data_IF_466095284234
#
_entry.id   IF_466095284234
#
_cell.length_a   1.000
_cell.length_b   1.000
_cell.length_c   1.000
_cell.angle_alpha   90.00
_cell.angle_beta   90.00
_cell.angle_gamma   90.00
#
_symmetry.space_group_name_H-M   'P 1'
#
loop_
_entity.id
_entity.type
_entity.pdbx_description
1 polymer ?
#
# COMPACT_ATOMS: atom_id res chain seq x y z
N UNK A 1 37.94 -30.98 2.27
CA UNK A 1 36.21 -30.94 1.97
C UNK A 1 36.06 -30.68 3.06
N UNK A 2 36.64 -29.72 4.49
CA UNK A 2 35.95 -29.38 5.24
C UNK A 2 35.50 -28.01 5.56
N UNK A 3 36.71 -27.42 4.83
CA UNK A 3 36.79 -25.36 4.59
C UNK A 3 35.91 -24.85 4.24
N UNK A 4 35.05 -25.70 3.08
CA UNK A 4 33.35 -25.43 2.69
C UNK A 4 32.04 -25.53 3.98
N UNK A 5 32.15 -25.93 5.01
CA UNK A 5 31.24 -26.14 5.65
C UNK A 5 30.89 -24.58 6.91
N UNK A 6 32.33 -23.99 6.68
CA UNK A 6 32.25 -22.64 7.65
C UNK A 6 31.38 -21.96 7.09
N UNK A 7 31.54 -21.41 5.85
CA UNK A 7 31.05 -20.72 4.58
C UNK A 7 29.56 -20.57 5.10
N UNK A 8 29.24 -21.78 5.25
CA UNK A 8 27.47 -22.03 5.04
C UNK A 8 26.94 -21.85 6.40
N UNK A 9 27.52 -21.73 7.45
CA UNK A 9 27.26 -21.43 8.83
C UNK A 9 26.89 -19.75 8.66
N UNK A 10 27.86 -18.91 8.13
CA UNK A 10 27.42 -17.69 8.03
C UNK A 10 26.20 -17.51 7.74
N UNK A 11 24.84 -17.09 8.38
CA UNK A 11 24.16 -16.31 7.42
C UNK A 11 24.23 -15.22 6.87
N UNK A 12 24.19 -14.58 6.07
CA UNK A 12 24.45 -13.34 5.20
C UNK A 12 23.37 -12.36 6.17
N UNK A 13 23.89 -11.31 6.59
CA UNK A 13 23.60 -9.94 7.07
C UNK A 13 22.47 -9.29 6.43
N UNK A 14 21.27 -9.57 6.20
CA UNK A 14 20.47 -8.57 4.95
C UNK A 14 20.27 -7.67 5.95
N UNK A 15 19.77 -6.61 5.15
CA UNK A 15 18.91 -5.14 5.52
C UNK A 15 17.09 -5.36 5.15
N UNK A 16 16.44 -6.37 6.17
CA UNK A 16 15.18 -6.41 5.96
C UNK A 16 14.63 -5.62 7.15
N UNK A 17 13.64 -5.00 6.42
CA UNK A 17 12.25 -4.33 7.03
C UNK A 17 11.60 -5.14 8.28
N UNK A 18 11.54 -4.75 9.59
CA UNK A 18 10.78 -5.68 10.75
C UNK A 18 9.22 -5.31 10.19
N UNK A 19 7.93 -5.67 10.07
CA UNK A 19 6.95 -5.70 10.39
C UNK A 19 6.54 -5.20 11.53
N UNK A 20 6.18 -4.39 12.17
CA UNK A 20 5.43 -4.11 13.46
C UNK A 20 4.15 -3.03 13.12
N UNK A 21 3.46 -3.41 14.38
CA UNK A 21 1.96 -3.25 14.33
C UNK A 21 2.28 -1.46 14.14
N UNK A 22 1.23 -1.15 13.31
CA UNK A 22 0.98 0.52 12.72
C UNK A 22 0.12 1.53 14.06
N UNK A 23 1.21 2.40 14.08
CA UNK A 23 0.48 3.34 15.25
C UNK A 23 -0.53 3.56 14.94
N UNK A 24 -1.90 4.04 16.07
CA UNK A 24 -3.14 4.62 15.49
C UNK A 24 -2.85 5.89 14.44
N UNK A 25 -3.76 6.34 13.34
CA UNK A 25 -3.83 7.18 12.57
C UNK A 25 -5.14 8.25 13.13
N UNK A 26 -4.91 9.23 13.08
CA UNK A 26 -6.32 10.62 13.36
C UNK A 26 -6.50 11.10 12.19
N UNK A 27 -7.41 11.67 12.25
CA UNK A 27 -8.02 12.59 11.45
C UNK A 27 -7.24 14.04 12.56
N UNK A 28 -6.69 15.01 11.17
CA UNK A 28 -6.10 16.18 11.62
C UNK A 28 -7.27 17.15 11.51
N UNK A 29 -7.54 18.23 12.67
CA UNK A 29 -8.01 19.37 12.37
C UNK A 29 -7.14 20.35 11.17
N UNK A 30 -8.00 20.44 10.49
CA UNK A 30 -7.37 21.49 9.29
C UNK A 30 -6.10 21.07 8.39
N UNK A 31 -5.96 19.68 8.89
CA UNK A 31 -4.47 18.97 8.60
C UNK A 31 -3.08 19.69 9.47
N UNK A 32 -3.50 20.46 10.43
CA UNK A 32 -2.99 20.33 11.66
C UNK A 32 -2.13 19.24 12.87
N UNK A 33 -0.28 18.92 11.80
CA UNK A 33 0.03 17.83 12.94
C UNK A 33 0.18 17.81 14.17
N UNK A 34 -0.13 18.93 15.13
CA UNK A 34 -0.47 19.04 16.39
C UNK A 34 -1.49 18.84 16.44
N UNK A 35 -2.77 19.02 15.93
CA UNK A 35 -4.15 18.85 16.31
C UNK A 35 -4.99 17.42 15.51
N UNK A 36 -4.43 15.76 16.15
CA UNK A 36 -5.44 15.15 16.13
C UNK A 36 -6.21 14.93 17.00
N UNK A 37 -7.39 14.50 15.99
CA UNK A 37 -8.84 14.54 16.65
C UNK A 37 -8.88 13.17 17.11
N UNK A 38 -10.23 12.34 15.89
CA UNK A 38 -10.86 10.61 16.30
C UNK A 38 -9.61 9.90 15.38
N UNK A 39 -9.64 8.77 16.16
CA UNK A 39 -8.74 8.04 15.45
C UNK A 39 -9.69 7.16 14.35
N UNK A 40 -8.46 6.91 13.13
CA UNK A 40 -9.22 6.00 11.63
C UNK A 40 -8.35 5.15 11.66
N UNK A 41 -9.37 4.13 11.09
CA UNK A 41 -9.38 2.94 10.86
C UNK A 41 -8.86 2.61 9.31
N UNK A 42 -7.49 1.58 9.08
CA UNK A 42 -7.59 1.25 7.50
C UNK A 42 -8.92 1.28 6.74
N UNK A 43 -8.84 2.54 5.30
CA UNK A 43 -10.05 2.23 4.16
C UNK A 43 -9.88 2.36 3.25
N UNK A 44 -10.29 2.41 2.16
CA UNK A 44 -10.60 3.18 0.71
C UNK A 44 -11.49 4.43 1.18
N UNK A 45 -11.18 5.44 -0.26
CA UNK A 45 -12.05 6.45 -0.30
C UNK A 45 -13.66 5.88 -0.86
N UNK A 46 -14.77 6.66 0.13
CA UNK A 46 -15.66 6.10 -0.47
C UNK A 46 -16.29 6.70 -1.39
N UNK A 47 -15.93 7.45 -2.47
CA UNK A 47 -16.24 8.50 -3.37
C UNK A 47 -15.38 7.45 -4.41
N UNK A 48 -14.53 6.62 -4.01
CA UNK A 48 -14.48 5.59 -5.42
C UNK A 48 -14.54 4.06 -5.04
N UNK A 49 -15.61 3.90 -4.26
CA UNK A 49 -16.02 2.13 -3.50
C UNK A 49 -14.74 1.91 -3.24
N UNK A 50 -14.01 2.19 -2.42
CA UNK A 50 -12.76 1.84 -1.55
C UNK A 50 -13.01 0.77 -0.94
N UNK A 51 -11.62 0.38 -0.27
CA UNK A 51 -11.85 -1.26 0.46
C UNK A 51 -12.84 -0.76 1.81
N UNK A 52 -13.65 -1.53 2.35
CA UNK A 52 -14.14 -1.90 3.81
C UNK A 52 -13.14 -2.98 4.67
N UNK A 53 -12.18 -2.31 5.36
CA UNK A 53 -11.51 -3.26 6.63
C UNK A 53 -11.87 -2.85 7.60
N UNK A 54 -11.62 -3.86 8.38
CA UNK A 54 -11.96 -3.96 10.08
C UNK A 54 -10.68 -3.20 10.49
N UNK A 55 -10.75 -2.06 11.38
CA UNK A 55 -10.36 -1.04 12.06
C UNK A 55 -8.31 -1.89 12.62
N UNK A 56 -9.03 -3.07 13.01
CA UNK A 56 -7.94 -4.01 13.75
C UNK A 56 -7.30 -5.15 12.50
N UNK A 57 -6.96 -5.03 11.40
CA UNK A 57 -7.13 -5.87 10.28
C UNK A 57 -5.58 -5.82 10.00
N UNK A 58 -4.97 -7.04 10.08
CA UNK A 58 -3.53 -7.65 9.80
C UNK A 58 -3.24 -6.77 8.76
N UNK A 59 -2.04 -5.95 8.60
CA UNK A 59 -1.07 -5.04 8.09
C UNK A 59 -1.07 -6.45 6.32
N UNK A 60 -0.78 -7.78 6.15
CA UNK A 60 -0.95 -8.48 5.25
C UNK A 60 -2.48 -8.56 4.68
N UNK A 61 -3.19 -8.78 5.49
CA UNK A 61 -4.42 -8.73 4.90
C UNK A 61 -5.16 -7.46 4.27
N UNK A 62 -4.31 -6.70 4.92
CA UNK A 62 -4.85 -5.38 4.21
C UNK A 62 -4.35 -4.59 2.46
N UNK A 63 -2.68 -5.41 2.57
CA UNK A 63 -2.52 -5.52 1.02
C UNK A 63 -2.71 -5.92 0.46
N UNK A 64 -3.08 -7.35 0.76
CA UNK A 64 -4.36 -8.14 -0.07
C UNK A 64 -5.90 -7.34 -0.26
N UNK A 65 -5.85 -7.09 0.76
CA UNK A 65 -7.43 -6.43 -0.25
C UNK A 65 -7.38 -5.16 -0.91
N UNK A 66 -6.22 -4.10 -0.13
CA UNK A 66 -5.82 -2.99 -1.59
C UNK A 66 -5.50 -3.65 -2.93
N UNK A 67 -4.91 -4.67 -3.27
CA UNK A 67 -4.34 -5.38 -3.90
C UNK A 67 -5.73 -6.11 -4.95
N UNK A 68 -6.52 -6.65 -4.45
CA UNK A 68 -7.85 -7.27 -4.95
C UNK A 68 -8.75 -5.77 -5.13
N UNK A 69 -8.39 -4.91 -4.91
CA UNK A 69 -9.40 -3.75 -5.45
C UNK A 69 -8.58 -3.20 -6.40
N UNK A 70 -7.28 -2.78 -6.54
CA UNK A 70 -6.93 -2.22 -7.22
C UNK A 70 -6.83 -2.41 -8.86
N UNK A 71 -6.66 -4.17 -8.68
CA UNK A 71 -7.04 -5.07 -10.12
C UNK A 71 -8.27 -5.65 -10.23
N UNK A 72 -9.37 -5.20 -9.49
CA UNK A 72 -10.32 -5.93 -9.65
C UNK A 72 -11.28 -5.26 -10.34
N UNK A 73 -13.20 -4.95 -10.65
CA UNK A 73 -13.72 -4.55 -10.83
C UNK A 73 -14.10 -3.36 -10.76
N UNK A 74 -14.07 -3.49 -9.05
CA UNK A 74 -14.45 -2.08 -8.19
C UNK A 74 -13.63 -1.27 -8.15
N UNK A 75 -12.12 -1.75 -8.51
CA UNK A 75 -11.17 -0.39 -8.96
C UNK A 75 -10.95 0.68 -10.56
N UNK A 76 -11.95 1.70 -10.58
CA UNK A 76 -11.99 2.30 -11.76
C UNK A 76 -10.71 2.86 -12.16
N UNK A 77 -9.68 3.58 -11.64
CA UNK A 77 -8.88 4.28 -11.55
C UNK A 77 -7.61 3.79 -12.15
N UNK A 78 -7.15 2.32 -11.79
CA UNK A 78 -5.86 1.78 -12.65
C UNK A 78 -5.66 1.60 -14.26
N UNK A 79 -6.93 0.93 -14.48
CA UNK A 79 -7.26 1.15 -15.95
C UNK A 79 -7.21 2.22 -16.55
N UNK A 80 -7.83 3.43 -16.12
CA UNK A 80 -8.07 4.73 -16.95
C UNK A 80 -6.31 5.24 -16.86
N UNK A 81 -5.75 5.60 -15.44
CA UNK A 81 -4.77 5.74 -15.61
C UNK A 81 -3.49 4.92 -16.76
N UNK A 82 -3.26 3.44 -16.35
CA UNK A 82 -2.57 3.08 -17.45
C UNK A 82 -2.96 3.38 -18.81
N UNK A 83 -4.05 3.29 -19.33
CA UNK A 83 -4.49 3.53 -20.52
C UNK A 83 -3.86 5.14 -21.04
N UNK A 84 -4.31 6.07 -20.11
CA UNK A 84 -4.08 7.49 -20.47
C UNK A 84 -2.39 7.63 -20.48
N UNK A 85 -1.72 6.74 -19.57
CA UNK A 85 -0.35 7.10 -19.23
C UNK A 85 0.46 6.29 -20.68
N UNK A 86 0.00 5.51 -21.17
CA UNK A 86 0.47 5.04 -22.46
C UNK A 86 -0.09 5.79 -23.53
N UNK A 87 -0.92 6.18 -23.61
CA UNK A 87 -1.97 7.39 -24.85
C UNK A 87 -0.61 8.10 -24.51
N UNK A 88 -0.55 8.71 -23.71
CA UNK A 88 0.27 10.16 -23.78
C UNK A 88 1.41 9.80 -24.08
N UNK A 89 2.05 8.59 -23.82
CA UNK A 89 3.17 7.93 -23.99
C UNK A 89 3.72 8.22 -25.95
N UNK A 90 2.57 8.22 -26.50
CA UNK A 90 2.39 7.41 -27.84
C UNK A 90 1.91 8.83 -28.88
N UNK A 91 0.63 9.76 -27.92
CA UNK A 91 0.43 10.86 -28.61
C UNK A 91 0.78 12.14 -28.14
N UNK A 92 1.85 12.51 -27.36
CA UNK A 92 2.39 13.26 -26.37
C UNK A 92 1.49 14.03 -25.73
N UNK A 93 -0.29 13.66 -25.69
CA UNK A 93 -1.03 14.06 -25.22
C UNK A 93 -2.27 13.30 -24.18
N UNK A 94 -2.41 13.07 -23.18
CA UNK A 94 -3.06 12.61 -22.47
C UNK A 94 -4.65 12.27 -23.10
N UNK A 95 -5.34 11.46 -22.60
CA UNK A 95 -7.14 11.29 -22.86
C UNK A 95 -7.66 12.11 -21.48
N UNK A 96 -7.99 12.82 -21.96
CA UNK A 96 -8.83 14.27 -20.76
C UNK A 96 -10.37 13.32 -20.58
#
# INVERSE_FOLDING_TARGET
MLSQRSTLQQQPVVFAGRFTAPEPVHLLLRGDPAQPTVPVGPGGLDVLRGVELSGDAPEPLRRVALARWLVGDAGPLVARVIVNRVWHHHFGTGLA
#
